data_IF_904493896002
#
_entry.id   IF_904493896002
#
_cell.length_a   1.000
_cell.length_b   1.000
_cell.length_c   1.000
_cell.angle_alpha   90.00
_cell.angle_beta   90.00
_cell.angle_gamma   90.00
#
_symmetry.space_group_name_H-M   'P 1'
#
loop_
_entity.id
_entity.type
_entity.pdbx_description
1 polymer ?
#
# COMPACT_ATOMS: atom_id res chain seq x y z
N UNK A 1 -1.65 16.35 13.34
CA UNK A 1 -0.31 16.36 14.04
C UNK A 1 0.62 16.69 12.81
N UNK A 2 1.25 15.46 12.70
CA UNK A 2 2.79 15.31 11.58
C UNK A 2 2.85 16.58 10.64
N UNK A 3 1.71 17.25 10.37
CA UNK A 3 2.29 18.39 9.15
C UNK A 3 2.06 19.99 10.28
N UNK A 4 1.47 19.91 10.84
CA UNK A 4 1.60 21.12 12.09
C UNK A 4 3.43 20.98 12.51
N UNK A 5 3.98 20.14 13.26
CA UNK A 5 4.68 19.61 13.74
C UNK A 5 5.93 20.54 12.92
N UNK A 6 5.75 19.44 11.54
CA UNK A 6 6.55 19.50 10.22
C UNK A 6 6.59 21.29 10.27
N UNK A 7 5.74 22.08 9.73
CA UNK A 7 5.35 23.81 9.75
C UNK A 7 5.92 24.30 10.94
N UNK A 8 6.14 23.66 12.19
CA UNK A 8 6.69 24.53 13.25
C UNK A 8 7.84 24.35 13.40
N UNK A 9 8.78 23.85 12.64
CA UNK A 9 10.13 24.24 12.61
C UNK A 9 10.69 22.71 13.42
N UNK A 10 10.36 21.79 13.08
CA UNK A 10 10.12 20.36 13.98
C UNK A 10 11.78 19.59 13.89
N UNK A 11 12.72 20.88 13.45
CA UNK A 11 14.40 20.51 14.16
C UNK A 11 14.85 21.45 14.91
N UNK A 12 14.13 22.39 15.81
CA UNK A 12 14.75 22.94 17.05
C UNK A 12 14.35 22.24 17.82
N UNK A 13 15.52 22.49 19.14
CA UNK A 13 15.34 21.68 20.40
C UNK A 13 14.13 22.63 21.44
N UNK A 14 13.40 21.76 21.57
CA UNK A 14 11.78 22.68 22.60
C UNK A 14 10.91 22.64 21.79
N UNK A 15 10.25 22.68 20.43
CA UNK A 15 9.59 23.41 19.48
C UNK A 15 8.45 21.81 20.07
N UNK A 16 8.19 21.22 20.22
CA UNK A 16 7.27 20.41 20.52
C UNK A 16 6.53 20.64 21.89
N UNK A 17 6.98 21.61 22.98
CA UNK A 17 6.12 22.04 24.34
C UNK A 17 5.22 22.69 24.33
N UNK A 18 5.68 23.48 23.01
CA UNK A 18 3.98 24.34 22.24
C UNK A 18 3.17 23.63 22.27
N UNK A 19 3.39 22.85 21.10
CA UNK A 19 2.29 22.24 20.16
C UNK A 19 1.25 21.39 21.15
N UNK A 20 -0.31 21.98 20.81
CA UNK A 20 -1.10 21.05 21.38
C UNK A 20 -1.26 20.17 20.62
N UNK A 21 -0.69 18.62 20.77
CA UNK A 21 -0.74 17.63 20.03
C UNK A 21 -2.50 17.26 20.19
N UNK A 22 -3.20 17.47 18.96
CA UNK A 22 -4.64 16.44 19.70
C UNK A 22 -4.91 15.39 19.46
N UNK A 23 -5.54 14.68 19.20
CA UNK A 23 -6.14 13.43 19.33
C UNK A 23 -5.22 12.36 18.54
N UNK A 24 -5.02 11.59 19.88
CA UNK A 24 -3.64 10.03 19.64
C UNK A 24 -3.96 9.90 18.50
N UNK A 25 -2.90 9.26 17.82
CA UNK A 25 -3.22 8.35 16.61
C UNK A 25 -3.66 7.00 16.92
N UNK A 26 -4.56 7.09 16.07
CA UNK A 26 -5.38 5.51 16.51
C UNK A 26 -4.77 4.86 15.13
N UNK A 27 -4.69 3.64 15.51
CA UNK A 27 -3.97 2.89 14.08
C UNK A 27 -5.40 1.95 13.72
N UNK A 28 -5.90 2.01 12.34
CA UNK A 28 -6.58 1.62 11.58
C UNK A 28 -6.16 0.84 10.55
N UNK A 29 -6.47 -0.41 11.05
CA UNK A 29 -6.01 -1.70 10.48
C UNK A 29 -6.92 -2.05 9.18
N UNK A 30 -6.48 -1.66 8.01
CA UNK A 30 -7.20 -1.78 6.73
C UNK A 30 -7.22 -2.88 5.74
N UNK A 31 -6.68 -4.45 6.64
CA UNK A 31 -6.29 -5.39 5.95
C UNK A 31 -4.67 -5.70 5.55
N UNK A 32 -5.21 -6.99 4.89
CA UNK A 32 -3.48 -7.40 4.72
C UNK A 32 -4.01 -8.12 3.11
N UNK A 33 -2.79 -8.25 2.65
CA UNK A 33 -2.77 -8.71 0.99
C UNK A 33 -1.33 -9.06 0.98
N UNK A 34 -1.14 -10.53 0.50
CA UNK A 34 -0.24 -11.18 -0.03
C UNK A 34 -0.27 -11.87 -1.16
N UNK A 35 0.52 -12.03 -2.02
CA UNK A 35 0.75 -12.81 -3.32
C UNK A 35 1.23 -14.08 -2.71
N UNK A 36 0.86 -14.79 -3.21
CA UNK A 36 1.70 -16.50 -3.24
C UNK A 36 2.29 -16.80 -4.82
N UNK A 37 2.46 -15.97 -5.49
CA UNK A 37 2.76 -16.77 -7.09
C UNK A 37 1.72 -17.17 -7.68
N UNK A 38 2.41 -17.64 -8.79
CA UNK A 38 1.10 -18.65 -9.89
C UNK A 38 0.03 -18.15 -9.88
N UNK A 39 -0.01 -16.40 -10.31
CA UNK A 39 -1.36 -15.56 -10.45
C UNK A 39 -2.38 -16.55 -9.15
N UNK A 40 -1.74 -16.11 -8.16
CA UNK A 40 -2.60 -16.39 -7.01
C UNK A 40 -2.22 -15.24 -5.96
N UNK A 41 -3.05 -14.84 -4.63
CA UNK A 41 -3.16 -13.94 -4.03
C UNK A 41 -4.08 -14.38 -2.84
N UNK A 42 -3.98 -14.51 -1.54
CA UNK A 42 -4.68 -13.72 -0.26
C UNK A 42 -4.80 -12.73 -0.01
N UNK A 43 -6.18 -11.65 0.39
CA UNK A 43 -6.72 -10.66 0.63
C UNK A 43 -7.63 -10.84 1.54
N UNK A 44 -7.19 -10.39 2.77
CA UNK A 44 -7.58 -10.60 4.07
C UNK A 44 -7.91 -9.09 4.62
N UNK A 45 -9.19 -8.37 3.97
CA UNK A 45 -9.70 -7.39 4.77
C UNK A 45 -10.41 -7.23 6.08
N UNK A 46 -10.16 -7.94 6.72
CA UNK A 46 -10.58 -7.86 8.33
C UNK A 46 -9.72 -6.83 8.91
N UNK A 47 -10.59 -6.20 9.82
CA UNK A 47 -9.78 -4.83 10.44
C UNK A 47 -9.95 -5.42 12.02
N UNK A 48 -10.55 -6.33 12.40
CA UNK A 48 -9.87 -7.11 13.80
C UNK A 48 -10.07 -8.45 13.26
N UNK A 49 -9.39 -9.53 14.49
CA UNK A 49 -9.16 -10.73 14.70
C UNK A 49 -10.92 -11.14 14.57
N UNK A 50 -11.84 -10.48 15.03
CA UNK A 50 -13.03 -10.96 15.39
C UNK A 50 -14.53 -9.45 14.20
N UNK A 51 -13.68 -9.40 13.64
CA UNK A 51 -14.06 -8.50 12.51
C UNK A 51 -15.06 -9.34 11.71
N UNK A 52 -15.76 -9.38 10.90
CA UNK A 52 -16.88 -9.44 9.65
C UNK A 52 -15.87 -8.93 8.45
N UNK A 53 -14.78 -9.28 8.34
CA UNK A 53 -14.33 -8.89 6.96
C UNK A 53 -14.40 -9.89 6.25
N UNK A 54 -13.88 -9.81 4.49
CA UNK A 54 -13.83 -10.18 3.11
C UNK A 54 -12.56 -11.34 3.50
N UNK A 55 -12.72 -12.19 3.79
CA UNK A 55 -11.43 -13.59 3.18
C UNK A 55 -11.52 -13.97 2.03
N UNK A 56 -10.59 -13.98 0.97
CA UNK A 56 -10.69 -14.19 -0.50
C UNK A 56 -9.10 -14.99 -0.52
N UNK A 57 -9.46 -16.27 -1.49
CA UNK A 57 -7.59 -16.32 -2.17
C UNK A 57 -8.82 -16.67 -3.34
N UNK A 58 -7.20 -16.71 -4.10
CA UNK A 58 -7.32 -17.33 -5.69
C UNK A 58 -6.93 -16.19 -6.78
N UNK A 59 -7.44 -15.79 -7.60
CA UNK A 59 -6.85 -15.15 -9.03
C UNK A 59 -7.57 -14.37 -9.06
N UNK A 60 -8.76 -14.47 -8.68
CA UNK A 60 -9.47 -12.63 -8.33
C UNK A 60 -8.66 -11.80 -7.43
N UNK A 61 -8.46 -12.53 -6.24
CA UNK A 61 -7.50 -11.81 -4.95
C UNK A 61 -6.52 -11.20 -5.40
N UNK A 62 -5.27 -11.92 -6.62
CA UNK A 62 -4.57 -11.44 -7.59
C UNK A 62 -4.89 -10.46 -8.38
N UNK A 63 -5.82 -10.36 -9.10
CA UNK A 63 -6.68 -9.22 -9.62
C UNK A 63 -6.60 -8.17 -8.46
N UNK A 64 -7.13 -8.03 -7.60
CA UNK A 64 -7.51 -6.86 -6.66
C UNK A 64 -6.23 -6.36 -5.97
N UNK A 65 -5.32 -7.24 -5.92
CA UNK A 65 -3.87 -7.25 -5.46
C UNK A 65 -3.13 -6.31 -5.99
N UNK A 66 -3.22 -5.99 -7.22
CA UNK A 66 -2.72 -5.41 -8.55
C UNK A 66 -3.44 -4.32 -8.57
N UNK A 67 -4.37 -4.32 -8.70
CA UNK A 67 -5.00 -2.97 -8.61
C UNK A 67 -4.83 -2.03 -7.62
N UNK A 68 -5.12 -2.46 -6.34
CA UNK A 68 -4.75 -2.07 -4.95
C UNK A 68 -3.63 -1.13 -4.81
N UNK A 69 -2.06 -1.81 -5.38
CA UNK A 69 -0.89 -1.74 -5.42
C UNK A 69 -1.00 -0.65 -6.92
N UNK A 70 -1.32 -0.40 -7.49
CA UNK A 70 -1.78 0.70 -8.74
C UNK A 70 -2.12 2.07 -7.79
N UNK A 71 -3.27 1.90 -7.51
CA UNK A 71 -3.91 3.05 -6.96
C UNK A 71 -3.09 3.45 -5.48
N UNK A 72 -2.28 2.90 -5.18
CA UNK A 72 -1.42 3.09 -4.04
C UNK A 72 -0.06 4.10 -4.25
N UNK A 73 0.43 4.08 -5.42
CA UNK A 73 1.62 4.26 -6.16
C UNK A 73 1.06 6.17 -6.47
N UNK A 74 1.82 7.15 -5.48
CA UNK A 74 1.53 8.18 -5.41
C UNK A 74 1.98 8.80 -6.82
N UNK A 75 2.96 8.35 -7.64
CA UNK A 75 3.23 9.06 -9.14
C UNK A 75 2.35 8.32 -10.18
N UNK A 76 2.07 9.13 -11.02
CA UNK A 76 1.03 8.73 -11.83
C UNK A 76 1.86 8.53 -12.83
N UNK A 77 3.21 9.01 -13.42
CA UNK A 77 4.05 8.22 -14.30
C UNK A 77 4.92 7.20 -13.67
N UNK A 78 4.96 6.81 -12.43
CA UNK A 78 5.31 5.25 -11.93
C UNK A 78 3.88 4.18 -11.43
N UNK A 79 2.60 4.92 -11.59
CA UNK A 79 1.52 3.88 -12.18
C UNK A 79 1.45 3.76 -13.61
N UNK A 80 1.66 4.77 -14.54
CA UNK A 80 1.74 3.88 -16.24
C UNK A 80 2.99 3.28 -16.14
N UNK A 81 4.25 3.32 -15.86
CA UNK A 81 5.42 2.86 -16.27
C UNK A 81 4.77 1.08 -15.49
N UNK A 82 4.46 0.67 -14.25
CA UNK A 82 4.40 -0.67 -13.70
C UNK A 82 3.21 -1.54 -14.61
N UNK A 83 2.19 -0.71 -14.96
CA UNK A 83 1.56 -1.04 -15.81
C UNK A 83 1.26 -1.31 -16.96
N UNK A 84 2.23 -0.54 -17.49
CA UNK A 84 2.90 -1.32 -18.55
C UNK A 84 4.01 -2.42 -18.46
N UNK A 85 4.60 -2.45 -17.76
CA UNK A 85 5.79 -3.15 -17.49
C UNK A 85 5.14 -5.11 -17.13
N UNK A 86 3.82 -4.70 -16.38
CA UNK A 86 3.12 -5.95 -16.47
C UNK A 86 2.29 -6.83 -17.76
N UNK A 87 2.21 -5.90 -18.45
CA UNK A 87 1.62 -6.11 -19.82
C UNK A 87 2.14 -6.53 -20.45
N UNK A 88 3.45 -5.90 -20.54
CA UNK A 88 4.89 -6.14 -21.89
C UNK A 88 5.21 -7.62 -20.96
N UNK A 89 5.05 -7.78 -19.45
CA UNK A 89 5.71 -9.36 -19.08
C UNK A 89 4.71 -10.46 -19.41
N UNK A 90 3.23 -9.98 -19.62
CA UNK A 90 2.34 -11.04 -19.88
C UNK A 90 2.26 -11.51 -21.49
N UNK A 91 2.45 -10.52 -21.89
CA UNK A 91 2.86 -10.94 -23.69
C UNK A 91 4.15 -11.28 -23.97
N UNK A 92 5.14 -10.98 -23.26
CA UNK A 92 6.06 -11.24 -24.08
C UNK A 92 7.16 -12.46 -22.66
N UNK A 93 6.50 -12.70 -21.95
CA UNK A 93 7.51 -13.18 -20.74
C UNK A 93 8.32 -12.37 -19.95
N UNK A 94 8.56 -13.06 -18.89
CA UNK A 94 9.51 -12.24 -17.91
C UNK A 94 11.17 -11.92 -18.82
N UNK A 95 11.38 -10.76 -19.29
CA UNK A 95 12.94 -10.58 -19.73
C UNK A 95 13.19 -10.74 -18.52
N UNK A 96 14.55 -12.34 -18.91
CA UNK A 96 15.00 -12.28 -17.74
C UNK A 96 17.06 -12.55 -18.13
N UNK A 97 17.07 -11.45 -19.26
CA UNK A 97 18.02 -11.61 -20.35
C UNK A 97 19.32 -10.53 -19.44
N UNK A 98 20.16 -11.39 -18.29
CA UNK A 98 21.15 -10.88 -17.61
C UNK A 98 22.09 -10.47 -18.42
N UNK A 99 22.35 -9.41 -18.98
CA UNK A 99 23.53 -8.82 -19.37
C UNK A 99 24.97 -9.07 -18.39
#
# INVERSE_FOLDING_TARGET
>A
MLNKIGKAGAGHANSANEIELGDPFVYKHLGSMATIGRYKALVDLRQSKEGKGLALAGVLSFFIWRSAYITRVVSWRNRFYVFVNWITTLIFGRDISRL
#
